data_IF_007381992744
#
_entry.id   IF_007381992744
#
_cell.length_a   1.000
_cell.length_b   1.000
_cell.length_c   1.000
_cell.angle_alpha   90.00
_cell.angle_beta   90.00
_cell.angle_gamma   90.00
#
_symmetry.space_group_name_H-M   'P 1'
#
loop_
_entity.id
_entity.type
_entity.pdbx_description
1 polymer ?
#
# COMPACT_ATOMS: atom_id res chain seq x y z
N UNK A 1 3.75 -27.16 -12.80
CA UNK A 1 3.84 -25.95 -12.51
C UNK A 1 3.05 -25.37 -10.98
N UNK A 2 3.69 -25.19 -10.34
CA UNK A 2 3.42 -24.09 -9.09
C UNK A 2 2.92 -23.02 -9.54
N UNK A 3 2.14 -22.21 -9.17
CA UNK A 3 2.27 -20.97 -9.98
C UNK A 3 1.12 -20.04 -8.30
N UNK A 4 1.24 -21.02 -7.08
CA UNK A 4 0.55 -20.10 -6.03
C UNK A 4 1.54 -19.44 -5.39
N UNK A 5 0.86 -18.43 -4.77
CA UNK A 5 2.09 -17.40 -4.10
C UNK A 5 2.27 -18.94 -2.31
N UNK A 6 3.67 -18.48 -1.66
CA UNK A 6 4.15 -19.35 -0.80
C UNK A 6 3.44 -18.23 0.22
N UNK A 7 3.57 -18.62 1.85
CA UNK A 7 2.88 -18.30 2.87
C UNK A 7 3.09 -16.59 3.16
N UNK A 8 4.54 -16.34 2.47
CA UNK A 8 5.35 -14.84 2.70
C UNK A 8 4.73 -13.92 1.95
N UNK A 9 4.65 -14.50 0.72
CA UNK A 9 4.19 -13.63 -0.54
C UNK A 9 2.80 -13.55 -0.62
N UNK A 10 1.99 -14.25 0.35
CA UNK A 10 0.85 -14.03 0.88
C UNK A 10 0.17 -13.10 1.58
N UNK A 11 1.18 -13.44 2.57
CA UNK A 11 1.84 -12.19 3.89
C UNK A 11 1.69 -10.72 3.75
N UNK A 12 2.59 -10.57 3.01
CA UNK A 12 3.11 -9.30 1.91
C UNK A 12 1.67 -8.66 1.07
N UNK A 13 1.21 -9.60 0.46
CA UNK A 13 0.40 -8.92 -0.36
C UNK A 13 -0.83 -8.32 0.48
N UNK A 14 -1.16 -9.40 1.32
CA UNK A 14 -2.59 -8.76 2.39
C UNK A 14 -1.93 -7.24 3.53
N UNK A 15 -0.71 -7.52 3.52
CA UNK A 15 -0.38 -6.39 4.95
C UNK A 15 -0.64 -5.03 3.97
N UNK A 16 -0.13 -5.05 2.40
CA UNK A 16 0.15 -4.25 1.20
C UNK A 16 -1.44 -3.71 0.74
N UNK A 17 -2.06 -4.85 0.84
CA UNK A 17 -3.31 -4.68 0.24
C UNK A 17 -4.05 -3.40 1.80
N UNK A 18 -4.26 -4.01 2.66
CA UNK A 18 -4.85 -3.22 3.32
C UNK A 18 -4.57 -1.94 3.57
N UNK A 19 -3.12 -1.58 3.52
CA UNK A 19 -2.68 -0.38 3.99
C UNK A 19 -3.48 0.77 2.68
N UNK A 20 -2.62 -0.15 1.43
CA UNK A 20 -3.48 0.51 0.41
C UNK A 20 -5.29 1.30 0.57
N UNK A 21 -5.55 -0.02 0.74
CA UNK A 21 -7.11 0.35 0.72
C UNK A 21 -7.64 1.74 1.79
N UNK A 22 -6.85 1.84 3.25
CA UNK A 22 -6.73 2.85 4.30
C UNK A 22 -5.92 3.97 3.89
N UNK A 23 -5.26 4.40 3.23
CA UNK A 23 -4.15 5.19 3.38
C UNK A 23 -4.06 5.49 1.59
N UNK A 24 -4.18 5.49 0.48
CA UNK A 24 -4.35 5.66 -0.69
C UNK A 24 -5.18 5.74 -1.13
N UNK A 25 -6.44 4.61 -1.18
CA UNK A 25 -7.62 5.01 -1.79
C UNK A 25 -8.60 5.78 -1.82
N UNK A 26 -8.60 6.45 -0.75
CA UNK A 26 -9.45 7.87 0.07
C UNK A 26 -8.88 9.00 -1.08
N UNK A 27 -7.32 8.54 -1.05
CA UNK A 27 -6.84 10.19 -1.66
C UNK A 27 -6.20 10.11 -3.12
N UNK A 28 -6.68 8.82 -3.80
CA UNK A 28 -5.83 8.28 -5.14
C UNK A 28 -6.41 9.58 -5.90
N UNK A 29 -7.34 10.12 -6.17
CA UNK A 29 -8.44 10.28 -7.56
C UNK A 29 -7.16 11.93 -7.52
N UNK A 30 -7.22 12.35 -5.70
CA UNK A 30 -6.93 14.23 -6.10
C UNK A 30 -5.45 13.83 -6.18
N UNK A 31 -4.36 13.00 -5.68
CA UNK A 31 -2.82 13.01 -5.86
C UNK A 31 -3.22 12.70 -7.70
N UNK A 32 -3.64 12.35 -8.18
CA UNK A 32 -3.45 11.90 -9.63
C UNK A 32 -3.96 13.22 -10.49
N UNK A 33 -5.29 13.74 -10.14
CA UNK A 33 -5.64 14.92 -10.80
C UNK A 33 -4.67 16.40 -10.16
N UNK A 34 -4.26 16.44 -9.36
CA UNK A 34 -3.49 17.24 -9.03
C UNK A 34 -1.75 17.07 -9.14
N UNK A 35 -1.30 15.94 -10.03
CA UNK A 35 0.00 15.68 -9.67
C UNK A 35 0.45 15.98 -8.20
N UNK A 36 0.12 16.01 -6.91
CA UNK A 36 0.92 16.57 -6.14
C UNK A 36 1.96 14.88 -5.69
N UNK A 37 2.84 15.66 -4.82
CA UNK A 37 3.96 14.42 -3.74
C UNK A 37 2.72 13.75 -2.73
N UNK A 38 2.11 12.52 -2.28
CA UNK A 38 1.53 12.59 -1.13
C UNK A 38 2.57 11.77 -0.18
N UNK A 39 3.20 13.23 0.60
CA UNK A 39 4.06 12.77 1.37
C UNK A 39 3.50 12.06 2.62
N UNK A 40 2.51 12.54 3.18
CA UNK A 40 1.58 12.00 4.23
C UNK A 40 1.30 10.74 4.21
N UNK A 41 0.88 9.74 2.94
CA UNK A 41 1.09 8.64 2.95
C UNK A 41 2.19 7.74 2.69
N UNK A 42 3.25 8.58 1.77
CA UNK A 42 4.98 7.58 2.49
C UNK A 42 5.46 7.69 3.85
N UNK A 43 4.92 8.47 4.35
CA UNK A 43 5.44 8.81 5.91
C UNK A 43 4.40 7.66 6.82
N UNK A 44 3.55 7.24 6.65
CA UNK A 44 2.80 6.23 7.11
C UNK A 44 3.19 4.69 6.49
N UNK A 45 3.50 5.01 5.22
CA UNK A 45 4.14 3.54 4.88
C UNK A 45 5.17 3.11 5.36
N UNK A 46 5.90 4.14 6.21
CA UNK A 46 7.58 4.50 6.09
C UNK A 46 7.17 3.38 7.56
N UNK A 47 6.39 3.80 8.40
CA UNK A 47 6.20 3.49 9.86
C UNK A 47 5.53 1.74 9.91
N UNK A 48 4.30 1.58 9.01
CA UNK A 48 3.60 0.27 8.69
C UNK A 48 3.84 -0.98 7.94
N UNK A 49 5.23 -0.54 7.80
CA UNK A 49 6.10 -1.99 7.51
C UNK A 49 7.30 -2.12 8.40
N UNK A 50 7.63 -2.11 9.53
CA UNK A 50 9.03 -1.91 10.31
C UNK A 50 8.38 -2.94 11.43
N UNK A 51 6.76 -2.71 11.74
CA UNK A 51 6.36 -3.60 13.15
C UNK A 51 5.64 -4.99 13.02
#
# INVERSE_FOLDING_TARGET
MHFDLNEEQLLIQRSVREFSDRELAPNAHHVDQSGEFPAATFRKMATALTD
#
